data_IF_498780229140
#
_entry.id   IF_498780229140
#
_cell.length_a   1.000
_cell.length_b   1.000
_cell.length_c   1.000
_cell.angle_alpha   90.00
_cell.angle_beta   90.00
_cell.angle_gamma   90.00
#
_symmetry.space_group_name_H-M   'P 1'
#
loop_
_entity.id
_entity.type
_entity.pdbx_description
1 polymer ?
#
# COMPACT_ATOMS: atom_id res chain seq x y z
N UNK A 1 90.17 -74.40 -93.72
CA UNK A 1 89.72 -75.63 -92.99
C UNK A 1 88.94 -75.33 -91.77
N UNK A 2 87.89 -75.02 -91.39
CA UNK A 2 87.28 -75.45 -90.55
C UNK A 2 87.21 -75.84 -89.17
N UNK A 3 86.92 -75.95 -87.89
CA UNK A 3 85.52 -76.16 -87.62
C UNK A 3 85.11 -75.12 -86.47
N UNK A 4 84.51 -74.31 -86.33
CA UNK A 4 82.75 -74.23 -85.68
C UNK A 4 82.91 -74.83 -84.37
N UNK A 5 82.41 -74.22 -83.36
CA UNK A 5 81.00 -73.68 -83.40
C UNK A 5 80.29 -73.23 -81.47
N UNK A 6 80.14 -72.07 -81.64
CA UNK A 6 79.19 -71.60 -81.12
C UNK A 6 79.74 -71.76 -79.33
N UNK A 7 79.90 -70.44 -78.84
CA UNK A 7 79.23 -70.10 -77.02
C UNK A 7 79.64 -68.94 -77.09
N UNK A 8 78.56 -67.88 -77.85
CA UNK A 8 78.34 -66.41 -77.65
C UNK A 8 77.27 -65.83 -77.05
N UNK A 9 77.16 -65.62 -75.44
CA UNK A 9 76.02 -65.06 -74.80
C UNK A 9 75.65 -65.64 -73.79
N UNK A 10 76.63 -66.26 -72.80
CA UNK A 10 75.95 -66.03 -71.57
C UNK A 10 77.06 -65.90 -70.30
N UNK A 11 77.77 -64.53 -70.52
CA UNK A 11 78.71 -63.61 -69.52
C UNK A 11 78.14 -62.51 -69.51
N UNK A 12 76.99 -62.62 -68.49
CA UNK A 12 76.78 -61.32 -67.42
C UNK A 12 76.34 -61.49 -66.13
N UNK A 13 77.06 -61.97 -65.28
CA UNK A 13 76.36 -62.08 -64.50
C UNK A 13 76.95 -61.16 -63.19
N UNK A 14 76.51 -60.46 -62.91
CA UNK A 14 77.11 -59.30 -61.70
C UNK A 14 77.75 -59.54 -60.71
N UNK A 15 78.93 -58.73 -59.92
CA UNK A 15 78.72 -57.55 -59.11
C UNK A 15 79.64 -56.21 -59.42
N UNK A 16 79.12 -55.15 -59.40
CA UNK A 16 79.41 -54.02 -59.04
C UNK A 16 78.43 -53.33 -58.00
N UNK A 17 78.60 -53.79 -56.61
CA UNK A 17 77.83 -53.10 -55.75
C UNK A 17 79.28 -51.64 -55.80
N UNK A 18 78.42 -50.49 -56.15
CA UNK A 18 78.61 -48.82 -55.79
C UNK A 18 77.78 -48.85 -54.62
N UNK A 19 78.12 -48.62 -53.66
CA UNK A 19 77.27 -48.61 -52.10
C UNK A 19 76.83 -47.31 -51.78
N UNK A 20 76.77 -46.13 -52.58
CA UNK A 20 76.68 -44.84 -52.02
C UNK A 20 75.95 -43.77 -52.70
N UNK A 21 75.84 -43.42 -53.99
CA UNK A 21 74.89 -42.61 -54.60
C UNK A 21 73.31 -42.84 -54.54
N UNK A 22 72.71 -43.95 -53.89
CA UNK A 22 71.10 -43.99 -53.54
C UNK A 22 70.56 -42.96 -52.78
N UNK A 23 71.53 -43.17 -51.48
CA UNK A 23 70.86 -43.08 -50.05
C UNK A 23 70.96 -41.55 -49.43
N UNK A 24 71.08 -40.46 -49.73
CA UNK A 24 71.40 -39.11 -49.58
C UNK A 24 69.64 -38.48 -49.82
N UNK A 25 68.58 -38.82 -50.81
CA UNK A 25 67.62 -38.14 -51.28
C UNK A 25 66.69 -38.69 -50.46
N UNK A 26 66.33 -40.19 -50.18
CA UNK A 26 65.32 -40.52 -49.37
C UNK A 26 65.95 -40.34 -47.71
N UNK A 27 66.80 -40.22 -47.12
CA UNK A 27 66.42 -39.96 -45.64
C UNK A 27 66.35 -38.09 -45.31
N UNK A 28 66.63 -37.26 -46.83
CA UNK A 28 66.18 -36.15 -46.43
C UNK A 28 64.88 -35.82 -46.40
N UNK A 29 64.09 -37.13 -47.37
CA UNK A 29 62.70 -36.57 -47.61
C UNK A 29 62.06 -37.29 -46.59
N UNK A 30 62.62 -38.47 -45.96
CA UNK A 30 61.55 -39.32 -44.59
C UNK A 30 62.20 -38.34 -43.31
N UNK A 31 63.22 -37.14 -43.21
CA UNK A 31 63.03 -36.06 -42.24
C UNK A 31 62.06 -35.10 -42.48
N UNK A 32 62.06 -34.50 -43.56
CA UNK A 32 60.72 -33.44 -43.76
C UNK A 32 59.28 -34.14 -43.41
N UNK A 33 59.25 -35.23 -43.76
CA UNK A 33 57.72 -35.99 -43.34
C UNK A 33 57.66 -36.39 -41.46
N UNK A 34 58.64 -36.37 -41.20
CA UNK A 34 58.45 -36.77 -39.93
C UNK A 34 58.67 -35.86 -39.33
N UNK A 35 59.28 -34.42 -39.53
CA UNK A 35 58.79 -32.83 -39.26
C UNK A 35 57.44 -32.32 -39.03
N UNK A 36 57.05 -33.12 -40.18
CA UNK A 36 55.37 -32.17 -40.76
C UNK A 36 54.22 -33.44 -39.68
N UNK A 37 55.06 -34.67 -39.52
CA UNK A 37 54.22 -35.05 -39.01
C UNK A 37 54.09 -34.95 -37.50
N UNK A 38 55.07 -34.17 -37.00
CA UNK A 38 55.70 -33.79 -35.50
C UNK A 38 54.83 -32.53 -35.41
N UNK A 39 54.92 -31.54 -36.55
CA UNK A 39 53.75 -30.13 -36.27
C UNK A 39 52.69 -30.53 -36.32
N UNK A 40 51.95 -31.58 -37.06
CA UNK A 40 50.45 -32.01 -36.83
C UNK A 40 50.21 -32.56 -35.36
N UNK A 41 50.88 -33.47 -35.03
CA UNK A 41 50.71 -33.80 -33.69
C UNK A 41 50.79 -32.66 -32.55
N UNK A 42 51.45 -31.96 -32.59
CA UNK A 42 51.79 -30.78 -31.67
C UNK A 42 49.78 -29.69 -31.90
N UNK A 43 49.79 -29.60 -33.50
CA UNK A 43 48.57 -28.75 -33.65
C UNK A 43 47.24 -29.59 -33.20
N UNK A 44 47.25 -31.21 -33.17
CA UNK A 44 45.84 -31.94 -33.02
C UNK A 44 45.77 -31.81 -31.07
N UNK A 45 47.03 -31.73 -30.75
CA UNK A 45 47.20 -31.81 -29.09
C UNK A 45 46.71 -30.52 -28.64
N UNK A 46 46.92 -29.11 -29.16
CA UNK A 46 46.22 -28.13 -28.96
C UNK A 46 44.73 -28.14 -28.98
N UNK A 47 44.39 -28.44 -30.18
CA UNK A 47 42.83 -28.39 -30.60
C UNK A 47 42.64 -29.17 -29.82
N UNK A 48 42.62 -30.63 -29.08
CA UNK A 48 41.96 -31.17 -27.87
C UNK A 48 41.96 -30.95 -26.74
N UNK A 49 43.60 -29.89 -26.30
CA UNK A 49 43.49 -28.87 -25.25
C UNK A 49 42.17 -27.88 -25.30
N UNK A 50 42.03 -27.32 -26.00
CA UNK A 50 40.83 -26.27 -26.15
C UNK A 50 39.42 -27.15 -26.70
N UNK A 51 39.97 -27.70 -27.25
CA UNK A 51 38.14 -28.60 -27.00
C UNK A 51 37.78 -29.09 -25.59
N UNK A 52 38.63 -29.39 -24.55
CA UNK A 52 38.30 -29.71 -23.53
C UNK A 52 37.78 -28.64 -22.69
N UNK A 53 39.04 -27.61 -22.59
CA UNK A 53 38.61 -26.74 -21.96
C UNK A 53 37.49 -25.99 -22.40
N UNK A 54 36.77 -25.50 -23.49
CA UNK A 54 35.58 -24.99 -23.71
C UNK A 54 34.35 -25.75 -23.90
N UNK A 55 34.70 -26.94 -23.14
CA UNK A 55 33.43 -28.26 -23.18
C UNK A 55 33.11 -28.13 -21.28
N UNK A 56 34.42 -27.63 -20.76
CA UNK A 56 34.10 -27.66 -19.30
C UNK A 56 33.65 -25.84 -18.73
N UNK A 57 33.56 -25.11 -19.87
CA UNK A 57 33.02 -23.93 -19.85
C UNK A 57 31.49 -24.17 -20.29
N UNK A 58 31.48 -24.71 -21.17
CA UNK A 58 29.98 -25.07 -21.67
C UNK A 58 29.35 -25.06 -20.05
N UNK A 59 29.80 -26.88 -19.69
CA UNK A 59 28.95 -27.41 -18.77
C UNK A 59 29.17 -26.33 -17.45
N UNK A 60 30.15 -25.24 -17.16
CA UNK A 60 30.11 -24.36 -16.21
C UNK A 60 28.87 -23.58 -16.24
N UNK A 61 28.49 -22.95 -17.67
CA UNK A 61 27.23 -22.04 -18.20
C UNK A 61 26.57 -22.83 -18.23
N UNK A 62 25.89 -23.98 -18.38
CA UNK A 62 25.07 -24.47 -18.10
C UNK A 62 24.29 -24.83 -16.49
N UNK A 63 25.32 -25.57 -15.84
CA UNK A 63 24.83 -25.15 -14.32
C UNK A 63 24.65 -23.92 -13.96
N UNK A 64 25.14 -22.75 -14.56
CA UNK A 64 24.79 -21.20 -13.66
C UNK A 64 23.63 -20.87 -14.36
N UNK A 65 23.35 -21.06 -16.05
CA UNK A 65 22.00 -21.10 -15.84
C UNK A 65 20.35 -21.88 -15.40
N UNK A 66 20.91 -23.38 -14.77
CA UNK A 66 19.85 -23.76 -14.50
C UNK A 66 19.70 -23.28 -12.76
N UNK A 67 20.68 -22.62 -12.30
CA UNK A 67 20.75 -22.16 -10.68
C UNK A 67 19.97 -20.69 -10.90
N UNK A 68 20.47 -20.11 -12.35
CA UNK A 68 19.66 -18.69 -12.27
C UNK A 68 18.26 -18.74 -12.60
N UNK A 69 18.01 -19.94 -13.24
CA UNK A 69 16.58 -20.28 -13.26
C UNK A 69 15.58 -20.36 -12.37
N UNK A 70 16.28 -21.31 -11.09
CA UNK A 70 15.30 -21.67 -9.82
C UNK A 70 15.71 -20.49 -9.01
N UNK A 71 16.73 -19.82 -9.40
CA UNK A 71 16.34 -18.33 -8.32
C UNK A 71 15.35 -16.95 -8.89
N UNK A 72 15.35 -17.25 -10.29
CA UNK A 72 14.37 -16.82 -10.88
C UNK A 72 12.45 -17.40 -10.69
N UNK A 73 12.65 -18.57 -10.61
CA UNK A 73 11.24 -18.95 -10.24
C UNK A 73 11.33 -18.77 -8.80
N UNK A 74 12.09 -18.65 -7.54
CA UNK A 74 12.03 -18.48 -6.63
C UNK A 74 11.72 -16.78 -6.21
N UNK A 75 12.42 -15.86 -6.75
CA UNK A 75 12.23 -14.39 -7.37
C UNK A 75 10.33 -14.11 -7.33
N UNK A 76 9.88 -15.08 -8.36
CA UNK A 76 8.68 -14.76 -9.05
C UNK A 76 7.41 -14.99 -8.03
N UNK A 77 7.83 -16.27 -6.87
CA UNK A 77 7.01 -16.89 -6.21
C UNK A 77 7.18 -15.29 -5.13
N UNK A 78 8.20 -14.88 -4.35
CA UNK A 78 8.18 -13.64 -3.46
C UNK A 78 7.77 -12.73 -4.03
N UNK A 79 7.33 -12.29 -5.46
CA UNK A 79 7.07 -11.12 -5.57
C UNK A 79 5.68 -11.52 -5.81
N UNK A 80 4.87 -12.60 -6.07
CA UNK A 80 3.41 -12.95 -6.00
C UNK A 80 2.92 -12.55 -4.35
N UNK A 81 3.30 -12.97 -3.12
CA UNK A 81 3.29 -12.85 -1.95
C UNK A 81 3.42 -11.23 -1.48
N UNK A 82 4.46 -10.32 -1.89
CA UNK A 82 4.11 -9.52 -1.78
C UNK A 82 3.18 -8.48 -2.30
N UNK A 83 2.85 -8.97 -3.84
CA UNK A 83 1.58 -8.30 -4.38
C UNK A 83 0.04 -8.76 -3.70
N UNK A 84 0.01 -9.43 -3.34
CA UNK A 84 -0.93 -10.03 -1.97
C UNK A 84 -1.02 -9.18 -1.19
N UNK A 85 0.43 -8.87 -0.61
CA UNK A 85 0.10 -8.06 0.69
C UNK A 85 -0.11 -6.80 0.53
N UNK A 86 0.36 -6.19 -0.81
CA UNK A 86 0.17 -5.02 -0.95
C UNK A 86 -1.24 -4.63 -1.94
N UNK A 87 -2.04 -5.46 -1.63
CA UNK A 87 -3.60 -5.57 -2.51
C UNK A 87 -4.45 -5.13 -1.35
N UNK A 88 -3.65 -6.23 -0.17
CA UNK A 88 -4.87 -6.39 0.92
C UNK A 88 -4.49 -5.39 1.89
N UNK A 89 -3.56 -4.22 1.96
CA UNK A 89 -3.08 -3.59 2.75
C UNK A 89 -4.10 -2.36 1.89
N UNK A 90 -4.01 -2.18 0.77
CA UNK A 90 -4.83 -1.37 0.00
C UNK A 90 -6.32 -1.49 0.24
N UNK A 91 -6.64 -2.43 0.24
CA UNK A 91 -8.26 -2.67 0.89
C UNK A 91 -8.49 -2.13 2.27
N UNK A 92 -7.76 -2.47 3.17
CA UNK A 92 -7.40 -1.86 4.70
C UNK A 92 -7.67 0.10 4.35
N UNK A 93 -7.00 0.15 3.33
CA UNK A 93 -6.58 2.00 3.19
C UNK A 93 -7.93 2.47 3.18
N UNK A 94 -8.61 1.64 1.56
CA UNK A 94 -9.90 2.25 1.29
C UNK A 94 -11.20 2.30 2.66
N UNK A 95 -11.08 1.13 3.34
CA UNK A 95 -12.30 0.70 4.37
C UNK A 95 -11.81 2.30 5.56
N UNK A 96 -10.85 2.28 6.10
CA UNK A 96 -9.95 3.28 6.45
C UNK A 96 -10.63 4.60 6.01
N UNK A 97 -10.59 4.76 4.97
CA UNK A 97 -11.03 6.22 4.30
C UNK A 97 -12.46 6.65 4.64
N UNK A 98 -12.87 5.36 4.07
CA UNK A 98 -14.80 5.03 4.09
C UNK A 98 -14.86 5.44 5.78
N UNK A 99 -14.40 5.20 6.73
CA UNK A 99 -14.65 5.27 7.87
C UNK A 99 -14.75 7.01 8.63
N UNK A 100 -13.38 7.02 7.69
CA UNK A 100 -13.19 8.67 7.91
C UNK A 100 -13.68 9.62 8.10
N UNK A 101 -14.26 9.18 6.43
CA UNK A 101 -15.27 10.00 5.77
C UNK A 101 -16.69 10.16 6.47
N UNK A 102 -17.06 9.42 7.06
CA UNK A 102 -18.35 8.81 7.60
C UNK A 102 -18.30 8.95 8.99
N UNK A 103 -17.32 9.55 9.52
CA UNK A 103 -17.18 10.15 10.82
C UNK A 103 -17.03 11.61 10.99
N UNK A 104 -15.97 11.74 9.59
CA UNK A 104 -16.17 13.89 9.30
C UNK A 104 -17.48 14.12 8.74
N UNK A 105 -18.29 13.43 8.45
CA UNK A 105 -20.21 13.67 8.21
C UNK A 105 -20.91 13.59 9.47
N UNK A 106 -20.42 12.68 10.08
CA UNK A 106 -21.70 12.55 11.40
C UNK A 106 -21.25 13.99 12.22
N UNK A 107 -19.36 14.17 12.64
CA UNK A 107 -18.98 15.36 13.45
C UNK A 107 -19.59 16.93 12.91
N UNK A 108 -19.73 17.04 11.46
CA UNK A 108 -20.36 18.41 10.84
C UNK A 108 -21.85 18.54 11.49
N UNK A 109 -22.70 16.68 11.26
CA UNK A 109 -24.08 16.60 11.77
C UNK A 109 -24.12 17.23 13.41
N UNK A 110 -23.44 17.04 14.24
CA UNK A 110 -23.49 16.59 15.65
C UNK A 110 -23.27 18.87 15.84
N UNK A 111 -22.15 19.12 15.12
CA UNK A 111 -21.43 20.31 15.24
C UNK A 111 -22.71 21.46 15.03
N UNK A 112 -23.21 21.43 13.60
CA UNK A 112 -24.40 21.71 13.15
C UNK A 112 -26.06 21.77 14.56
N UNK A 113 -26.40 20.53 14.71
CA UNK A 113 -27.24 20.50 16.12
C UNK A 113 -26.31 21.60 17.36
N UNK A 114 -25.42 20.92 17.94
CA UNK A 114 -25.11 22.18 18.87
C UNK A 114 -25.59 23.37 18.59
N UNK A 115 -24.61 23.89 17.38
CA UNK A 115 -25.21 25.42 16.87
C UNK A 115 -26.73 25.78 17.13
N UNK A 116 -27.44 24.97 16.60
CA UNK A 116 -29.25 25.11 16.28
C UNK A 116 -29.53 25.12 17.90
N UNK A 117 -28.94 24.21 19.18
CA UNK A 117 -29.59 24.08 20.77
C UNK A 117 -29.14 25.15 21.03
N UNK A 118 -27.65 25.98 20.85
CA UNK A 118 -27.05 27.05 21.63
C UNK A 118 -28.07 28.60 20.93
N UNK A 119 -28.20 28.18 19.44
CA UNK A 119 -29.44 29.29 19.50
C UNK A 119 -30.59 29.58 20.02
N UNK A 120 -31.17 28.61 20.16
CA UNK A 120 -33.01 28.12 20.68
C UNK A 120 -32.34 28.31 21.74
N UNK A 121 -31.29 27.88 22.70
CA UNK A 121 -31.04 28.70 24.60
C UNK A 121 -31.03 29.55 24.25
N UNK A 122 -29.98 30.77 23.93
CA UNK A 122 -30.37 32.09 23.71
C UNK A 122 -31.60 32.39 23.46
N UNK A 123 -32.25 32.49 22.50
CA UNK A 123 -33.86 32.92 22.52
C UNK A 123 -34.98 32.53 23.93
N UNK A 124 -34.62 31.25 24.11
CA UNK A 124 -35.01 31.14 25.70
C UNK A 124 -34.77 31.87 26.87
N UNK A 125 -33.66 32.33 26.89
CA UNK A 125 -32.59 32.76 27.69
C UNK A 125 -33.17 34.22 27.99
N UNK A 126 -33.35 35.26 26.65
CA UNK A 126 -33.58 36.36 26.69
C UNK A 126 -35.57 36.35 26.64
N UNK A 127 -36.20 35.49 26.36
CA UNK A 127 -37.75 35.55 26.45
C UNK A 127 -37.94 35.58 28.08
N UNK A 128 -36.91 34.75 28.70
CA UNK A 128 -37.04 34.75 30.21
C UNK A 128 -36.94 36.07 30.45
N UNK A 129 -35.91 36.88 30.71
CA UNK A 129 -35.23 38.39 30.84
C UNK A 129 -36.43 38.73 30.45
N UNK A 130 -36.73 39.00 29.58
CA UNK A 130 -38.25 39.63 28.95
C UNK A 130 -39.37 39.56 29.98
N UNK A 131 -39.63 38.43 30.38
CA UNK A 131 -40.93 38.61 31.18
C UNK A 131 -40.54 38.09 32.56
N UNK A 132 -38.96 38.36 33.38
CA UNK A 132 -38.50 38.46 34.38
C UNK A 132 -38.56 39.94 34.55
N UNK A 133 -38.37 41.27 33.75
CA UNK A 133 -38.52 42.20 33.87
C UNK A 133 -39.97 42.56 33.79
N UNK A 134 -41.00 42.40 32.90
CA UNK A 134 -42.63 43.06 32.87
C UNK A 134 -43.12 42.49 34.23
N UNK A 135 -42.16 41.47 35.22
CA UNK A 135 -42.94 41.17 36.57
C UNK A 135 -42.27 41.89 37.09
N UNK A 136 -41.21 42.25 37.33
CA UNK A 136 -40.31 43.37 38.05
C UNK A 136 -41.01 44.70 37.76
N UNK A 137 -41.61 45.12 36.42
CA UNK A 137 -41.95 46.70 36.45
C UNK A 137 -43.94 46.43 37.30
N UNK A 138 -44.70 45.05 36.91
CA UNK A 138 -45.78 45.12 37.81
C UNK A 138 -45.60 44.94 38.94
N UNK A 139 -44.68 44.40 39.42
CA UNK A 139 -44.58 44.01 41.26
C UNK A 139 -44.40 45.32 41.96
N UNK A 140 -43.43 46.30 40.72
CA UNK A 140 -42.59 47.62 41.08
C UNK A 140 -44.15 48.72 41.54
N UNK A 141 -45.13 48.80 40.48
CA UNK A 141 -46.09 49.27 40.18
C UNK A 141 -46.91 49.14 41.03
N UNK A 142 -47.20 47.80 41.45
CA UNK A 142 -47.98 47.35 42.93
C UNK A 142 -47.62 48.05 44.07
N UNK A 143 -46.32 47.71 44.57
CA UNK A 143 -45.83 48.50 45.47
C UNK A 143 -45.97 50.14 45.63
N UNK A 144 -45.68 50.39 44.43
CA UNK A 144 -45.65 51.96 44.60
C UNK A 144 -47.28 52.25 45.24
N UNK A 145 -48.42 51.63 44.38
CA UNK A 145 -49.47 52.05 44.73
C UNK A 145 -50.07 51.78 46.29
N UNK A 146 -49.32 50.86 46.82
CA UNK A 146 -49.36 50.64 48.08
C UNK A 146 -48.68 51.30 49.14
N UNK A 147 -47.70 52.23 48.69
CA UNK A 147 -46.93 53.05 49.66
C UNK A 147 -48.40 54.35 49.31
N UNK A 148 -48.65 54.39 48.52
CA UNK A 148 -49.49 55.89 48.01
C UNK A 148 -50.88 55.86 49.07
N UNK A 149 -51.08 54.58 48.84
CA UNK A 149 -52.32 54.23 49.71
C UNK A 149 -52.21 54.28 51.33
N UNK A 150 -51.10 53.78 51.84
CA UNK A 150 -50.47 54.14 53.08
C UNK A 150 -50.74 55.15 53.59
N UNK A 151 -50.11 55.73 52.97
CA UNK A 151 -49.94 58.00 52.77
C UNK A 151 -51.44 58.44 52.90
N UNK A 152 -51.99 58.03 52.22
CA UNK A 152 -53.47 58.56 51.99
C UNK A 152 -54.48 57.49 52.97
N UNK A 153 -54.02 56.30 53.60
CA UNK A 153 -54.78 56.01 54.79
C UNK A 153 -54.51 56.41 56.16
N UNK A 154 -53.71 57.68 56.45
CA UNK A 154 -54.10 57.96 57.65
C UNK A 154 -55.34 58.50 58.08
N UNK A 155 -56.57 58.68 57.44
CA UNK A 155 -58.09 58.56 57.78
C UNK A 155 -58.74 57.99 57.35
N UNK A 156 -59.61 57.12 58.11
CA UNK A 156 -60.78 56.69 58.35
C UNK A 156 -60.75 54.77 57.84
N UNK A 157 -61.06 53.98 58.73
CA UNK A 157 -62.24 52.84 58.95
C UNK A 157 -62.49 51.84 58.37
N UNK A 158 -62.15 50.61 58.09
CA UNK A 158 -62.84 49.46 57.71
C UNK A 158 -64.36 48.94 56.84
N UNK A 159 -64.06 48.24 55.46
CA UNK A 159 -64.66 47.15 55.69
C UNK A 159 -64.30 45.90 54.99
N UNK A 160 -64.90 44.64 56.01
CA UNK A 160 -64.71 42.98 55.48
C UNK A 160 -65.54 43.30 54.27
N UNK A 161 -65.84 42.31 52.75
CA UNK A 161 -66.17 41.99 52.23
C UNK A 161 -65.94 40.32 51.90
N UNK A 162 -67.11 39.82 51.71
CA UNK A 162 -66.68 38.34 51.55
C UNK A 162 -67.36 38.29 50.36
N UNK A 163 -66.75 37.42 49.13
CA UNK A 163 -66.69 37.01 48.34
C UNK A 163 -66.53 35.51 47.90
N UNK A 164 -67.20 34.69 47.79
CA UNK A 164 -67.50 33.52 47.13
C UNK A 164 -66.49 31.86 46.37
N UNK A 165 -67.14 31.09 47.33
CA UNK A 165 -66.71 29.79 47.11
C UNK A 165 -66.24 29.19 45.76
N UNK A 166 -66.56 29.52 44.47
CA UNK A 166 -66.61 29.01 43.23
C UNK A 166 -65.12 29.41 42.56
N UNK A 167 -63.85 29.78 43.15
CA UNK A 167 -62.66 30.27 42.73
C UNK A 167 -61.63 29.05 42.99
N UNK A 168 -61.74 28.05 43.65
CA UNK A 168 -60.92 27.15 44.68
C UNK A 168 -61.03 25.81 43.29
N UNK A 169 -62.28 25.34 42.36
CA UNK A 169 -61.74 24.20 41.26
C UNK A 169 -60.89 25.17 40.31
N UNK A 170 -60.91 26.18 39.85
CA UNK A 170 -60.00 26.41 38.70
C UNK A 170 -58.65 26.79 39.23
N UNK A 171 -58.31 26.94 40.34
CA UNK A 171 -56.81 27.09 41.07
C UNK A 171 -56.25 25.95 40.73
N UNK A 172 -57.29 24.64 41.78
CA UNK A 172 -56.62 23.71 41.49
C UNK A 172 -56.43 22.63 40.21
N UNK A 173 -57.12 22.81 39.40
CA UNK A 173 -56.81 22.41 38.11
C UNK A 173 -55.93 22.97 37.61
N UNK A 174 -55.84 24.50 37.39
CA UNK A 174 -54.28 25.18 37.25
C UNK A 174 -53.15 24.49 37.82
N UNK A 175 -53.15 24.66 39.09
CA UNK A 175 -52.06 23.51 39.87
C UNK A 175 -51.57 22.33 39.14
N UNK A 176 -52.82 21.69 39.32
CA UNK A 176 -52.85 19.97 38.96
C UNK A 176 -51.39 19.96 37.37
N UNK A 177 -52.43 20.60 36.51
CA UNK A 177 -51.85 20.84 34.92
C UNK A 177 -50.36 20.99 34.99
N UNK A 178 -49.88 22.27 36.11
CA UNK A 178 -48.70 22.29 36.26
C UNK A 178 -47.88 21.75 36.89
N UNK A 179 -48.24 20.88 37.48
CA UNK A 179 -47.99 19.76 38.24
C UNK A 179 -47.17 18.53 37.17
N UNK A 180 -48.43 18.13 36.30
CA UNK A 180 -48.54 17.18 34.98
C UNK A 180 -47.23 17.62 34.71
N UNK A 181 -47.21 19.16 33.76
CA UNK A 181 -46.85 19.50 32.90
C UNK A 181 -44.51 19.34 33.57
N UNK A 182 -44.75 19.94 34.82
CA UNK A 182 -43.25 19.39 35.88
C UNK A 182 -43.00 18.00 35.89
N UNK A 183 -43.89 17.51 35.76
CA UNK A 183 -43.67 15.65 36.42
C UNK A 183 -43.20 15.51 34.38
N UNK A 184 -43.79 15.59 33.52
CA UNK A 184 -43.14 15.29 32.27
C UNK A 184 -42.03 15.53 32.04
N UNK A 185 -42.00 17.25 32.09
CA UNK A 185 -40.10 17.41 32.10
C UNK A 185 -39.50 16.34 33.01
N UNK A 186 -39.41 16.01 34.10
CA UNK A 186 -38.80 15.39 35.25
C UNK A 186 -38.85 13.93 34.49
N UNK A 187 -39.43 13.16 33.78
CA UNK A 187 -39.40 12.32 33.15
C UNK A 187 -38.44 12.12 31.99
N UNK A 188 -38.54 13.11 30.92
CA UNK A 188 -37.62 13.51 30.02
C UNK A 188 -36.28 13.99 30.38
N UNK A 189 -36.25 14.56 31.27
CA UNK A 189 -34.33 14.58 31.96
C UNK A 189 -34.21 13.06 32.57
N UNK A 190 -34.90 11.90 33.19
CA UNK A 190 -34.58 11.04 33.31
C UNK A 190 -34.33 10.06 32.52
N UNK A 191 -35.17 10.30 31.27
CA UNK A 191 -34.54 9.80 29.92
C UNK A 191 -33.68 10.08 29.37
N UNK A 192 -32.84 11.07 29.18
CA UNK A 192 -31.65 11.96 28.51
C UNK A 192 -30.31 11.31 29.58
N UNK A 193 -30.80 11.38 31.03
CA UNK A 193 -29.82 11.06 31.94
C UNK A 193 -29.64 9.61 31.61
N UNK A 194 -30.45 8.44 31.25
CA UNK A 194 -29.92 7.19 31.14
C UNK A 194 -29.33 7.15 29.56
N UNK A 195 -29.87 7.90 28.64
CA UNK A 195 -29.23 7.97 27.21
C UNK A 195 -27.49 8.36 27.67
N UNK A 196 -27.42 9.51 28.32
CA UNK A 196 -25.94 9.86 28.73
C UNK A 196 -25.45 8.84 28.96
N UNK A 197 -26.11 8.33 30.20
CA UNK A 197 -24.80 6.83 30.86
C UNK A 197 -24.71 5.86 29.52
N UNK A 198 -25.43 6.03 28.77
CA UNK A 198 -25.20 4.49 27.68
C UNK A 198 -24.01 5.09 26.70
N UNK A 199 -24.16 6.72 26.33
CA UNK A 199 -23.45 7.10 25.57
C UNK A 199 -22.02 7.17 26.01
N UNK A 200 -22.22 7.65 27.76
CA UNK A 200 -20.61 7.59 28.48
C UNK A 200 -19.54 6.07 28.58
N UNK A 201 -20.85 4.84 28.72
CA UNK A 201 -20.00 4.12 28.92
C UNK A 201 -19.70 3.18 27.26
N UNK A 202 -20.17 3.55 26.42
CA UNK A 202 -19.56 3.36 24.72
C UNK A 202 -18.52 4.25 24.65
N UNK A 203 -18.53 5.38 24.82
CA UNK A 203 -17.03 6.05 25.11
C UNK A 203 -16.04 5.51 26.10
N UNK A 204 -16.42 5.04 27.43
CA UNK A 204 -15.87 4.49 27.96
C UNK A 204 -14.83 3.04 27.06
N UNK A 205 -15.63 2.46 26.80
CA UNK A 205 -15.40 1.16 26.34
C UNK A 205 -14.45 1.52 25.02
N UNK A 206 -14.60 2.23 24.12
CA UNK A 206 -13.78 2.55 23.04
C UNK A 206 -11.97 2.98 23.19
N UNK A 207 -12.36 3.77 24.62
CA UNK A 207 -11.55 4.47 25.27
C UNK A 207 -10.25 2.81 25.74
N UNK A 208 -10.88 2.03 26.27
CA UNK A 208 -10.03 1.05 26.84
C UNK A 208 -9.53 0.34 25.19
N UNK A 209 -10.60 0.23 24.05
CA UNK A 209 -9.90 -1.11 23.29
C UNK A 209 -8.69 0.39 22.47
N UNK A 210 -8.54 1.33 22.14
CA UNK A 210 -7.72 2.35 21.56
C UNK A 210 -6.44 2.51 22.69
N UNK A 211 -6.53 2.53 23.98
CA UNK A 211 -5.66 1.97 24.76
C UNK A 211 -4.81 0.33 25.13
N UNK A 212 -5.88 -0.53 24.79
CA UNK A 212 -4.85 -1.68 24.40
C UNK A 212 -4.12 -1.98 23.34
N UNK A 213 -4.76 -1.27 22.08
CA UNK A 213 -4.42 -1.00 20.64
C UNK A 213 -2.99 -0.19 20.98
N UNK A 214 -3.03 1.02 21.36
CA UNK A 214 -1.54 1.10 21.73
C UNK A 214 -0.53 0.76 22.31
N UNK A 215 -1.17 -0.16 23.61
CA UNK A 215 0.33 -0.99 24.29
C UNK A 215 0.45 -2.02 23.46
N UNK A 216 -0.19 -2.45 22.10
CA UNK A 216 0.17 -3.47 21.40
C UNK A 216 1.25 -3.19 20.73
N UNK A 217 1.67 -1.89 19.89
CA UNK A 217 2.55 -1.54 19.29
C UNK A 217 4.22 -1.21 20.31
N UNK A 218 5.09 -1.81 19.11
CA UNK A 218 6.50 -1.53 19.78
C UNK A 218 6.98 -0.36 21.16
N UNK A 219 7.54 -0.93 21.77
CA UNK A 219 7.86 0.25 23.04
C UNK A 219 8.82 1.73 22.14
N UNK A 220 9.13 1.50 21.42
CA UNK A 220 10.13 2.38 19.90
C UNK A 220 9.43 3.51 19.29
N UNK A 221 7.81 3.02 19.10
CA UNK A 221 7.22 3.60 18.53
C UNK A 221 6.15 4.47 19.72
N UNK A 222 5.66 4.15 20.73
CA UNK A 222 4.88 4.36 21.68
C UNK A 222 5.56 5.57 22.26
N UNK A 223 6.97 5.37 22.42
CA UNK A 223 7.80 6.37 23.43
C UNK A 223 8.35 7.54 22.62
N UNK A 224 8.31 7.32 20.80
CA UNK A 224 8.55 8.45 20.38
C UNK A 224 7.72 9.59 20.22
N UNK A 225 8.10 10.80 20.04
CA UNK A 225 7.10 11.58 19.97
C UNK A 225 6.21 12.05 18.43
N UNK A 226 5.40 12.58 19.21
CA UNK A 226 4.01 13.27 17.83
C UNK A 226 4.54 13.17 16.76
N UNK A 227 5.21 14.13 17.27
CA UNK A 227 6.62 15.12 15.73
C UNK A 227 6.72 14.09 15.17
N UNK A 228 8.10 13.50 15.69
CA UNK A 228 9.10 12.21 14.98
C UNK A 228 8.03 11.24 13.99
N UNK A 229 7.27 10.92 15.10
CA UNK A 229 5.78 9.70 14.12
C UNK A 229 5.54 10.51 13.19
N UNK A 230 4.91 11.76 13.03
CA UNK A 230 4.60 12.07 11.63
C UNK A 230 5.36 12.49 10.55
N UNK A 231 7.03 12.91 11.10
CA UNK A 231 7.94 12.72 10.03
C UNK A 231 8.06 11.64 9.24
N UNK A 232 8.12 10.48 10.56
CA UNK A 232 8.33 9.41 9.57
C UNK A 232 7.46 8.78 8.67
N UNK A 233 6.06 9.17 8.97
CA UNK A 233 4.91 8.60 8.14
C UNK A 233 5.18 9.50 6.47
N UNK A 234 5.51 10.88 6.81
CA UNK A 234 5.73 11.11 6.04
C UNK A 234 6.98 11.34 4.87
N UNK A 235 7.86 10.40 5.51
CA UNK A 235 8.67 9.83 4.61
C UNK A 235 8.57 8.87 4.24
N UNK A 236 7.40 7.45 4.00
CA UNK A 236 6.95 6.77 4.04
C UNK A 236 6.43 6.87 2.89
N UNK A 237 5.11 8.15 3.47
CA UNK A 237 4.28 8.43 2.28
C UNK A 237 5.44 8.90 0.64
N UNK A 238 6.60 9.62 1.11
CA UNK A 238 7.28 10.10 -0.36
C UNK A 238 7.50 9.02 -0.56
N UNK A 239 8.03 7.87 0.00
CA UNK A 239 8.78 6.83 -0.61
C UNK A 239 7.90 5.97 -1.22
N UNK A 240 6.76 5.77 -0.63
CA UNK A 240 5.91 5.16 -1.32
C UNK A 240 5.69 5.90 -2.90
N UNK A 241 5.49 7.34 -2.77
CA UNK A 241 5.09 8.19 -4.23
C UNK A 241 6.30 7.81 -5.16
N UNK A 242 7.44 7.66 -5.06
CA UNK A 242 8.81 7.38 -5.43
C UNK A 242 8.64 5.88 -5.90
N UNK A 243 8.00 4.66 -5.37
CA UNK A 243 7.88 3.74 -5.76
C UNK A 243 6.84 3.25 -6.26
N UNK A 244 5.77 4.40 -6.79
CA UNK A 244 5.08 4.19 -7.71
C UNK A 244 5.18 4.93 -9.15
N UNK A 245 5.55 6.00 -8.95
CA UNK A 245 6.26 6.85 -9.89
C UNK A 245 7.34 5.39 -11.11
N UNK A 246 8.22 5.14 -10.28
CA UNK A 246 9.25 3.87 -10.52
C UNK A 246 8.76 3.14 -11.71
N UNK A 247 6.93 2.32 -10.40
CA UNK A 247 6.31 1.04 -10.97
C UNK A 247 6.09 1.49 -12.41
N UNK A 248 5.08 2.73 -12.53
CA UNK A 248 4.85 3.35 -13.74
C UNK A 248 5.85 3.47 -14.90
N UNK A 249 6.72 3.77 -14.18
CA UNK A 249 7.95 4.38 -15.60
C UNK A 249 8.14 2.58 -16.18
N UNK A 250 8.32 1.88 -15.30
CA UNK A 250 8.77 0.30 -15.73
C UNK A 250 7.53 -0.38 -16.50
N UNK A 251 6.12 -0.30 -16.38
CA UNK A 251 5.16 -0.60 -16.82
C UNK A 251 4.78 -0.10 -18.56
N UNK A 252 5.60 1.86 -18.57
CA UNK A 252 5.57 2.43 -19.54
C UNK A 252 6.59 2.05 -20.51
N UNK A 253 7.77 1.33 -19.98
CA UNK A 253 9.13 0.74 -20.75
C UNK A 253 8.30 -1.10 -21.48
N UNK A 254 7.81 -1.22 -20.48
CA UNK A 254 6.82 -2.89 -20.94
C UNK A 254 5.99 -2.93 -22.21
N UNK A 255 5.21 -1.61 -22.13
CA UNK A 255 3.98 -1.44 -23.03
C UNK A 255 5.07 -0.87 -24.45
N UNK A 256 6.00 0.15 -24.62
CA UNK A 256 7.02 0.53 -25.36
C UNK A 256 7.64 -1.06 -26.13
N UNK A 257 8.07 -1.80 -25.20
CA UNK A 257 8.35 -3.29 -25.62
C UNK A 257 7.31 -3.92 -26.31
N UNK A 258 6.31 -4.32 -25.99
CA UNK A 258 4.77 -4.82 -26.84
C UNK A 258 4.47 -4.32 -27.70
N UNK A 259 4.48 -2.81 -28.11
CA UNK A 259 4.39 -2.34 -29.70
C UNK A 259 5.72 -2.48 -30.39
N UNK A 260 6.77 -3.05 -30.28
CA UNK A 260 7.95 -3.12 -31.10
C UNK A 260 7.51 -4.54 -31.91
N UNK A 261 7.08 -4.68 -32.80
CA UNK A 261 6.48 -5.23 -34.15
C UNK A 261 7.49 -4.86 -35.51
N UNK A 262 7.99 -6.08 -36.03
CA UNK A 262 9.34 -5.88 -37.29
C UNK A 262 8.82 -6.76 -38.61
N UNK A 263 8.75 -6.54 -39.67
CA UNK A 263 8.87 -7.09 -40.87
C UNK A 263 9.70 -7.90 -41.08
N UNK A 264 9.78 -9.03 -41.32
CA UNK A 264 11.20 -9.73 -41.43
C UNK A 264 11.26 -10.43 -42.54
N UNK A 265 12.05 -10.51 -44.01
CA UNK A 265 11.98 -10.88 -45.61
C UNK A 265 12.66 -12.00 -45.47
N UNK A 266 12.33 -13.33 -45.27
CA UNK A 266 12.77 -14.55 -46.11
C UNK A 266 13.62 -14.45 -47.25
N UNK A 267 14.42 -15.07 -47.21
CA UNK A 267 15.34 -15.31 -48.66
C UNK A 267 14.41 -15.86 -49.39
N UNK A 268 13.36 -16.47 -49.43
CA UNK A 268 12.62 -17.27 -49.97
C UNK A 268 11.74 -16.14 -50.54
N UNK A 269 11.59 -14.61 -50.14
CA UNK A 269 10.85 -13.59 -50.17
C UNK A 269 9.23 -13.66 -49.67
N UNK A 270 9.45 -14.15 -48.95
CA UNK A 270 8.28 -14.18 -47.68
C UNK A 270 8.48 -13.67 -46.59
N UNK A 271 6.98 -12.65 -46.09
CA UNK A 271 7.80 -11.63 -44.70
C UNK A 271 6.69 -12.42 -44.04
N UNK A 272 7.90 -12.25 -42.75
CA UNK A 272 7.33 -12.49 -41.32
C UNK A 272 7.02 -11.63 -40.28
N UNK A 273 6.05 -11.28 -40.17
CA UNK A 273 5.88 -10.19 -38.56
C UNK A 273 6.15 -11.09 -37.46
N UNK A 274 7.50 -10.09 -36.39
CA UNK A 274 8.00 -10.78 -35.63
C UNK A 274 7.69 -10.26 -34.49
N UNK A 275 7.02 -10.28 -33.17
CA UNK A 275 6.27 -9.64 -32.13
C UNK A 275 6.77 -10.43 -31.03
N UNK A 276 7.23 -9.30 -29.94
CA UNK A 276 7.70 -9.77 -28.88
C UNK A 276 6.88 -10.45 -27.64
N UNK A 277 6.89 -11.58 -27.64
CA UNK A 277 5.63 -11.82 -26.81
C UNK A 277 6.01 -12.16 -25.66
N UNK A 278 6.14 -11.62 -24.38
CA UNK A 278 6.32 -11.17 -22.96
C UNK A 278 5.48 -12.59 -22.57
N UNK A 279 5.91 -13.53 -22.37
CA UNK A 279 5.26 -14.58 -21.95
C UNK A 279 4.85 -14.49 -20.06
N UNK A 280 3.70 -14.19 -19.91
CA UNK A 280 3.71 -13.98 -18.10
C UNK A 280 3.83 -14.63 -17.51
#
# INVERSE_FOLDING_TARGET
MRQATVDMWNEAISPVSEPWLCNNVDDDKNSDVEDQAAKISVEEQMQLTTIQTLTKEIDLARSETKRLKEDSDVMKNAKGDICSKIIERQRKIALLENDSSTLSQTLELIQQEKVNLSTKLVEKRTSYGKTEDELGTKLKEQQDWLNNYKSSSNSGQHSLVHATCEAQDDAYKNMVTKIDAAKAKFDNLTQMRSELASERHKVKQSLEELKCRMESYEPKLRDMSTESLAEEVQALLSDKSGETEYQESMQSQIDTIKEISHMVKCGCGEEYKVEVDLCV
#
